data_IF_343048302491
#
_entry.id   IF_343048302491
#
_cell.length_a   1.000
_cell.length_b   1.000
_cell.length_c   1.000
_cell.angle_alpha   90.00
_cell.angle_beta   90.00
_cell.angle_gamma   90.00
#
_symmetry.space_group_name_H-M   'P 1'
#
loop_
_entity.id
_entity.type
_entity.pdbx_description
1 polymer ?
#
# COMPACT_ATOMS: atom_id res chain seq x y z
N UNK A 1 -81.67 -79.96 24.55
CA UNK A 1 -81.30 -78.87 24.95
C UNK A 1 -80.26 -78.53 24.29
N UNK A 2 -79.83 -77.16 23.42
CA UNK A 2 -79.73 -76.59 22.47
C UNK A 2 -78.48 -75.89 21.87
N UNK A 3 -78.06 -76.62 20.55
CA UNK A 3 -77.16 -76.26 20.05
C UNK A 3 -76.63 -75.14 19.61
N UNK A 4 -77.94 -74.09 20.18
CA UNK A 4 -77.76 -73.06 19.71
C UNK A 4 -76.84 -71.56 20.37
N UNK A 5 -76.50 -72.54 21.44
CA UNK A 5 -75.49 -71.72 22.41
C UNK A 5 -73.51 -71.25 22.00
N UNK A 6 -73.01 -72.82 21.06
CA UNK A 6 -71.99 -72.80 20.98
C UNK A 6 -71.35 -72.04 19.79
N UNK A 7 -72.30 -71.22 18.75
CA UNK A 7 -72.39 -70.54 18.22
C UNK A 7 -72.15 -69.31 18.08
N UNK A 8 -72.89 -68.19 19.19
CA UNK A 8 -72.53 -67.02 19.71
C UNK A 8 -71.59 -67.23 20.46
N UNK A 9 -70.90 -67.96 21.37
CA UNK A 9 -69.51 -67.74 21.71
C UNK A 9 -68.29 -67.93 20.92
N UNK A 10 -68.36 -68.34 20.00
CA UNK A 10 -66.89 -68.76 18.94
C UNK A 10 -67.22 -67.20 18.14
N UNK A 11 -68.40 -66.25 17.70
CA UNK A 11 -68.68 -64.94 16.78
C UNK A 11 -67.55 -64.08 17.82
N UNK A 12 -67.33 -63.75 19.30
CA UNK A 12 -67.26 -62.89 20.17
C UNK A 12 -65.76 -62.82 20.59
N UNK A 13 -64.80 -63.81 19.65
CA UNK A 13 -63.40 -64.08 19.85
C UNK A 13 -62.43 -63.57 18.64
N UNK A 14 -63.46 -63.45 17.71
CA UNK A 14 -62.42 -62.79 16.42
C UNK A 14 -62.48 -61.25 16.15
N UNK A 15 -63.20 -60.27 16.80
CA UNK A 15 -63.23 -58.71 16.78
C UNK A 15 -61.96 -58.16 18.09
N UNK A 16 -61.27 -58.65 18.95
CA UNK A 16 -59.93 -58.34 19.92
C UNK A 16 -58.61 -58.12 18.53
N UNK A 17 -58.39 -58.38 17.93
CA UNK A 17 -57.34 -58.33 16.93
C UNK A 17 -57.14 -56.84 16.18
N UNK A 18 -57.29 -55.60 16.42
CA UNK A 18 -56.94 -55.01 16.09
C UNK A 18 -55.32 -53.88 16.71
N UNK A 19 -54.26 -54.65 16.13
CA UNK A 19 -53.12 -54.38 16.88
C UNK A 19 -53.18 -52.57 16.51
N UNK A 20 -52.87 -51.78 17.07
CA UNK A 20 -52.54 -50.40 17.29
C UNK A 20 -50.97 -50.45 16.70
N UNK A 21 -51.00 -50.09 15.36
CA UNK A 21 -50.04 -49.01 14.64
C UNK A 21 -49.30 -48.14 15.32
N UNK A 22 -47.98 -48.57 16.58
CA UNK A 22 -47.58 -47.49 16.82
C UNK A 22 -47.01 -46.29 15.28
N UNK A 23 -47.70 -45.34 15.30
CA UNK A 23 -47.28 -44.20 14.65
C UNK A 23 -45.71 -44.56 15.45
N UNK A 24 -44.82 -44.49 14.82
CA UNK A 24 -43.24 -44.29 15.12
C UNK A 24 -43.57 -42.44 14.59
N UNK A 25 -43.27 -41.54 15.40
CA UNK A 25 -43.32 -40.33 15.30
C UNK A 25 -41.94 -40.34 14.51
N UNK A 26 -42.06 -40.05 13.41
CA UNK A 26 -40.95 -39.49 12.84
C UNK A 26 -40.27 -38.28 13.20
N UNK A 27 -39.51 -37.95 14.22
CA UNK A 27 -38.74 -36.68 14.63
C UNK A 27 -38.34 -35.95 13.24
N UNK A 28 -38.99 -35.07 12.97
CA UNK A 28 -38.74 -34.12 11.66
C UNK A 28 -37.40 -34.01 11.77
N UNK A 29 -36.69 -34.13 10.58
CA UNK A 29 -35.34 -34.49 10.40
C UNK A 29 -34.90 -32.74 10.30
N UNK A 30 -34.75 -32.10 10.95
CA UNK A 30 -34.31 -31.02 10.82
C UNK A 30 -33.07 -30.70 10.27
N UNK A 31 -33.06 -30.09 8.46
CA UNK A 31 -31.97 -29.92 8.28
C UNK A 31 -30.62 -29.01 8.49
N UNK A 32 -29.97 -29.75 8.23
CA UNK A 32 -28.51 -29.38 9.13
C UNK A 32 -27.93 -28.77 7.75
N UNK A 33 -27.64 -27.38 7.88
CA UNK A 33 -27.04 -26.70 7.01
C UNK A 33 -25.28 -26.88 6.85
N UNK A 34 -24.71 -27.37 6.08
CA UNK A 34 -23.61 -27.36 5.72
C UNK A 34 -22.51 -26.08 6.14
N UNK A 35 -21.05 -26.47 7.10
CA UNK A 35 -20.69 -25.08 7.53
C UNK A 35 -19.20 -25.71 7.31
N UNK A 36 -18.24 -24.48 7.34
CA UNK A 36 -16.73 -24.67 7.69
C UNK A 36 -16.53 -23.54 9.10
N UNK A 37 -15.69 -23.90 9.34
CA UNK A 37 -15.58 -22.85 11.09
C UNK A 37 -14.05 -23.24 11.42
N UNK A 38 -13.51 -21.89 12.00
CA UNK A 38 -12.59 -21.68 12.41
C UNK A 38 -12.13 -20.92 13.72
N UNK A 39 -11.47 -20.76 14.15
CA UNK A 39 -11.04 -20.36 15.55
C UNK A 39 -10.63 -18.54 15.71
N UNK A 40 -10.99 -18.37 16.59
CA UNK A 40 -9.85 -16.75 17.00
C UNK A 40 -8.64 -16.72 16.79
N UNK A 41 -8.05 -15.83 16.17
CA UNK A 41 -6.79 -15.68 16.89
C UNK A 41 -6.16 -14.29 17.34
N UNK A 42 -5.43 -14.40 18.74
CA UNK A 42 -4.99 -13.29 19.29
C UNK A 42 -3.84 -12.53 18.57
N UNK A 43 -3.71 -11.61 17.85
CA UNK A 43 -2.83 -10.66 17.25
C UNK A 43 -3.12 -9.33 16.76
N UNK A 44 -2.45 -9.16 15.57
CA UNK A 44 -2.70 -7.55 15.21
C UNK A 44 -3.51 -7.40 13.76
N UNK A 45 -3.70 -6.56 13.58
CA UNK A 45 -4.29 -6.41 12.11
C UNK A 45 -3.35 -5.79 11.89
N UNK A 46 -2.44 -5.36 10.40
CA UNK A 46 -1.62 -4.20 10.24
C UNK A 46 -2.99 -3.46 9.19
N UNK A 47 -3.15 -2.18 9.82
CA UNK A 47 -3.82 -1.70 8.82
C UNK A 47 -2.50 -0.68 8.36
N UNK A 48 -2.69 -0.53 7.11
CA UNK A 48 -1.59 0.32 5.84
C UNK A 48 -2.28 1.32 5.48
N UNK A 49 -1.82 2.52 5.94
CA UNK A 49 -2.56 3.76 5.11
C UNK A 49 -1.81 3.98 3.71
N UNK A 50 -2.28 4.02 2.47
CA UNK A 50 -2.15 4.17 1.40
C UNK A 50 -1.99 5.80 1.15
N UNK A 51 -0.89 6.26 0.79
CA UNK A 51 -1.46 7.83 0.56
C UNK A 51 -0.13 8.01 -1.06
N UNK A 52 -1.15 9.03 -1.79
CA UNK A 52 -0.11 9.68 -2.86
C UNK A 52 1.16 10.93 -2.25
N UNK A 53 2.12 10.28 -3.31
CA UNK A 53 2.97 11.10 -3.29
C UNK A 53 3.67 11.81 -4.60
N UNK A 54 4.46 12.81 -4.82
CA UNK A 54 5.24 13.36 -5.75
C UNK A 54 6.76 13.15 -5.74
N UNK A 55 7.75 12.90 -6.62
CA UNK A 55 8.99 13.20 -6.14
C UNK A 55 9.78 14.50 -6.61
N UNK A 56 10.56 14.94 -5.52
CA UNK A 56 10.66 16.48 -6.09
C UNK A 56 12.80 16.61 -5.22
N UNK A 57 12.97 17.17 -6.46
CA UNK A 57 14.55 17.35 -5.79
C UNK A 57 14.73 18.59 -4.86
N UNK A 58 15.22 18.71 -3.82
CA UNK A 58 15.05 19.36 -2.89
C UNK A 58 16.68 20.85 -2.83
N UNK A 59 17.56 19.98 -3.65
CA UNK A 59 18.80 20.80 -4.00
C UNK A 59 18.96 20.86 -5.23
N UNK A 60 19.31 21.90 -6.33
CA UNK A 60 19.51 22.13 -7.22
C UNK A 60 21.05 22.71 -7.47
N UNK A 61 21.70 22.51 -8.63
CA UNK A 61 23.13 23.11 -8.97
C UNK A 61 22.57 23.78 -10.22
N UNK A 62 22.79 25.21 -10.05
CA UNK A 62 22.52 25.76 -11.52
C UNK A 62 24.65 25.90 -11.95
N UNK A 63 25.01 25.42 -13.44
CA UNK A 63 26.12 25.86 -13.80
C UNK A 63 25.78 26.63 -14.26
N UNK A 64 26.98 27.50 -14.12
CA UNK A 64 27.12 28.56 -14.96
C UNK A 64 28.80 29.08 -15.95
N UNK A 65 28.54 29.63 -16.77
CA UNK A 65 29.92 30.23 -17.00
C UNK A 65 30.48 31.02 -16.37
N UNK A 66 32.07 30.96 -15.96
CA UNK A 66 32.65 31.72 -14.98
C UNK A 66 33.23 32.10 -15.67
N UNK A 67 33.45 33.04 -17.10
CA UNK A 67 34.26 33.82 -18.01
C UNK A 67 33.52 33.79 -19.19
N UNK A 68 33.85 34.84 -20.00
CA UNK A 68 32.96 35.19 -21.33
C UNK A 68 34.07 34.27 -22.44
N UNK A 69 33.05 33.31 -22.76
CA UNK A 69 33.95 32.06 -23.66
C UNK A 69 33.12 32.03 -24.84
N UNK A 70 33.15 30.90 -25.80
CA UNK A 70 32.85 30.36 -26.80
C UNK A 70 32.60 28.41 -26.39
N UNK A 71 31.38 28.19 -26.29
CA UNK A 71 31.35 26.53 -26.41
C UNK A 71 31.96 26.09 -27.49
N UNK A 72 32.77 25.11 -26.91
CA UNK A 72 33.40 24.59 -28.18
C UNK A 72 33.16 22.73 -27.95
N UNK A 73 32.65 22.59 -27.02
CA UNK A 73 31.60 21.21 -26.91
C UNK A 73 30.74 20.96 -26.25
N UNK A 74 29.38 20.08 -26.14
CA UNK A 74 28.58 19.95 -25.30
C UNK A 74 28.70 18.42 -24.85
N UNK A 75 28.72 17.90 -24.05
CA UNK A 75 29.23 16.50 -23.14
C UNK A 75 27.71 16.30 -22.85
N UNK A 76 26.35 16.61 -22.65
CA UNK A 76 25.42 16.29 -21.98
C UNK A 76 24.00 16.97 -22.85
N UNK A 77 23.09 16.20 -22.79
CA UNK A 77 21.72 16.39 -23.22
C UNK A 77 20.34 16.70 -22.25
N UNK A 78 19.86 16.93 -21.82
CA UNK A 78 18.21 17.09 -21.17
C UNK A 78 17.78 15.61 -20.73
N UNK A 79 17.83 15.73 -19.24
CA UNK A 79 17.69 14.32 -19.01
C UNK A 79 19.05 13.47 -18.66
N UNK A 80 20.11 13.58 -18.71
CA UNK A 80 21.24 12.82 -18.84
C UNK A 80 21.58 12.67 -17.13
N UNK A 81 21.88 11.73 -16.86
CA UNK A 81 22.59 11.09 -15.66
C UNK A 81 23.94 11.75 -15.89
N UNK A 82 23.99 12.42 -14.46
CA UNK A 82 26.09 12.89 -14.78
C UNK A 82 26.04 12.49 -13.31
N UNK A 83 27.48 12.61 -13.32
CA UNK A 83 28.56 12.34 -12.10
C UNK A 83 29.25 13.42 -11.84
N UNK A 84 29.60 13.76 -10.39
CA UNK A 84 30.13 14.31 -9.84
C UNK A 84 31.48 13.98 -10.21
N UNK A 85 32.26 15.38 -11.09
CA UNK A 85 33.40 16.03 -11.53
C UNK A 85 32.88 15.41 -13.05
N UNK A 86 32.30 14.58 -13.85
CA UNK A 86 31.62 14.45 -15.53
C UNK A 86 32.11 16.00 -15.98
N UNK A 87 32.85 15.69 -17.32
CA UNK A 87 33.05 17.06 -17.89
C UNK A 87 31.63 17.43 -18.74
N UNK A 88 30.56 18.32 -18.26
CA UNK A 88 29.38 19.31 -18.94
C UNK A 88 29.70 19.63 -20.33
N UNK A 89 30.95 20.66 -20.60
CA UNK A 89 30.73 21.52 -21.65
C UNK A 89 32.98 21.85 -21.60
N UNK A 90 33.05 22.34 -22.58
CA UNK A 90 34.19 22.97 -22.75
C UNK A 90 33.80 24.06 -23.52
N UNK A 91 34.99 24.80 -23.13
CA UNK A 91 34.52 26.52 -23.66
C UNK A 91 35.89 27.53 -23.78
N UNK A 92 36.47 27.89 -25.07
CA UNK A 92 37.51 28.38 -25.11
C UNK A 92 37.31 30.18 -25.09
N UNK A 93 38.45 30.71 -24.62
CA UNK A 93 38.54 32.39 -24.53
C UNK A 93 38.47 33.19 -26.04
N UNK A 94 38.18 33.79 -26.04
CA UNK A 94 38.30 34.61 -26.98
C UNK A 94 39.77 34.77 -27.88
N UNK A 95 40.99 35.29 -26.91
CA UNK A 95 42.28 35.58 -26.92
C UNK A 95 42.98 34.09 -27.62
N UNK A 96 42.22 32.67 -27.13
CA UNK A 96 42.58 31.43 -27.28
C UNK A 96 42.06 31.40 -29.16
N UNK A 97 40.99 31.68 -29.79
CA UNK A 97 40.24 31.53 -30.80
C UNK A 97 41.07 32.89 -31.33
N UNK A 98 41.52 34.08 -31.24
CA UNK A 98 42.60 34.67 -31.93
C UNK A 98 44.10 34.41 -32.17
N UNK A 99 44.42 33.92 -31.44
CA UNK A 99 45.81 33.01 -31.63
C UNK A 99 45.62 32.00 -32.62
N UNK A 100 44.89 31.65 -32.60
CA UNK A 100 44.88 30.40 -33.96
C UNK A 100 45.55 28.89 -33.65
N UNK A 101 45.57 28.20 -34.52
CA UNK A 101 45.77 26.57 -34.17
C UNK A 101 47.07 26.61 -34.70
N UNK A 102 47.73 27.36 -35.76
CA UNK A 102 49.53 27.05 -35.60
C UNK A 102 50.31 27.81 -35.08
N UNK A 103 49.83 29.09 -33.89
CA UNK A 103 50.58 29.36 -32.86
C UNK A 103 50.45 28.49 -31.58
N UNK A 104 49.63 27.85 -31.26
CA UNK A 104 49.25 26.87 -29.99
C UNK A 104 50.02 25.52 -30.41
N UNK A 105 49.93 25.11 -31.60
CA UNK A 105 51.08 23.88 -31.98
C UNK A 105 52.06 24.17 -31.65
N UNK A 106 52.65 25.00 -31.92
CA UNK A 106 54.31 25.96 -32.07
C UNK A 106 54.92 25.89 -30.63
N UNK A 107 54.02 25.92 -29.55
CA UNK A 107 54.74 26.08 -28.04
C UNK A 107 53.77 25.69 -26.97
N UNK A 108 54.07 23.95 -26.58
CA UNK A 108 53.33 23.53 -25.89
C UNK A 108 52.86 23.96 -24.41
N UNK A 109 53.23 25.16 -24.21
CA UNK A 109 52.83 25.84 -22.74
C UNK A 109 51.49 26.58 -22.75
N UNK A 110 51.29 26.76 -24.27
CA UNK A 110 50.24 27.14 -25.16
C UNK A 110 48.87 26.30 -25.00
N UNK A 111 49.30 24.94 -25.31
CA UNK A 111 48.35 23.57 -25.16
C UNK A 111 46.93 23.87 -24.63
N UNK A 112 47.26 24.00 -23.35
CA UNK A 112 45.69 24.10 -22.58
C UNK A 112 45.50 25.60 -22.03
N UNK A 113 46.08 26.50 -22.90
CA UNK A 113 45.92 27.95 -22.45
C UNK A 113 44.35 28.32 -22.93
N UNK A 114 43.09 29.01 -22.31
CA UNK A 114 42.01 29.38 -22.64
C UNK A 114 41.08 28.02 -23.14
N UNK A 115 41.89 27.52 -22.87
CA UNK A 115 40.31 25.98 -22.90
C UNK A 115 40.20 26.07 -21.39
N UNK A 116 38.96 25.32 -21.28
CA UNK A 116 38.21 25.84 -19.68
C UNK A 116 36.80 24.62 -19.67
N UNK A 117 37.31 23.96 -18.82
CA UNK A 117 36.23 22.50 -19.29
C UNK A 117 35.19 22.71 -17.42
N UNK A 118 33.86 22.54 -17.98
CA UNK A 118 33.13 22.93 -16.98
C UNK A 118 32.66 21.59 -16.77
N UNK A 119 32.90 21.30 -14.69
CA UNK A 119 32.68 20.14 -14.42
C UNK A 119 31.53 20.14 -13.42
N UNK A 120 30.94 18.91 -13.45
CA UNK A 120 29.67 18.74 -12.96
C UNK A 120 29.97 18.59 -11.07
N UNK A 121 29.15 19.22 -10.51
CA UNK A 121 29.62 19.63 -8.56
C UNK A 121 29.32 18.56 -8.30
N UNK A 122 28.34 17.82 -8.74
CA UNK A 122 27.16 16.85 -8.07
C UNK A 122 26.91 15.83 -9.21
N UNK A 123 26.69 14.53 -8.64
CA UNK A 123 25.81 13.68 -9.58
C UNK A 123 24.52 13.58 -8.92
N UNK A 124 23.79 13.86 -10.49
CA UNK A 124 22.29 14.31 -10.67
C UNK A 124 21.25 14.01 -12.07
N UNK A 125 20.55 14.67 -12.37
CA UNK A 125 20.06 14.62 -13.79
C UNK A 125 19.80 16.23 -14.14
N UNK A 126 20.28 15.77 -15.12
CA UNK A 126 20.03 17.56 -16.23
C UNK A 126 18.87 17.87 -16.12
N UNK A 127 18.01 18.56 -15.19
CA UNK A 127 17.08 18.92 -15.17
C UNK A 127 16.44 20.48 -15.89
N UNK A 128 17.34 21.27 -16.32
CA UNK A 128 17.19 22.38 -17.34
C UNK A 128 18.63 22.35 -18.54
N UNK A 129 18.36 22.85 -19.60
CA UNK A 129 20.06 22.53 -20.14
C UNK A 129 19.24 24.37 -21.32
N UNK A 130 19.65 24.60 -20.92
CA UNK A 130 19.60 26.42 -21.35
C UNK A 130 20.56 26.80 -22.56
N UNK A 131 22.11 26.12 -22.83
CA UNK A 131 23.04 26.33 -23.98
C UNK A 131 23.45 24.81 -24.26
N UNK A 132 22.68 24.40 -25.58
CA UNK A 132 22.95 23.14 -26.19
C UNK A 132 24.04 23.37 -27.52
N UNK A 133 24.31 24.58 -27.78
CA UNK A 133 25.01 24.21 -29.31
C UNK A 133 26.53 24.80 -29.19
N UNK A 134 27.44 23.95 -29.77
CA UNK A 134 29.03 24.56 -30.21
C UNK A 134 28.78 25.76 -30.33
N UNK A 135 29.08 26.47 -30.84
CA UNK A 135 29.62 27.58 -31.57
C UNK A 135 29.50 29.10 -30.49
N UNK A 136 28.00 28.94 -29.41
CA UNK A 136 27.57 29.71 -28.78
C UNK A 136 28.32 30.46 -27.75
N UNK A 137 28.56 32.09 -28.37
CA UNK A 137 29.15 33.06 -27.00
C UNK A 137 28.56 32.77 -25.82
N UNK A 138 28.85 32.73 -25.02
CA UNK A 138 28.33 33.26 -23.36
C UNK A 138 29.30 34.14 -22.74
N UNK A 139 28.46 34.86 -21.88
CA UNK A 139 29.55 35.77 -20.81
C UNK A 139 29.19 35.42 -19.69
N UNK A 140 30.31 35.71 -18.75
CA UNK A 140 30.22 34.88 -16.97
C UNK A 140 28.69 34.92 -16.83
N UNK A 141 28.76 33.99 -15.88
CA UNK A 141 27.31 34.06 -14.90
C UNK A 141 26.27 33.61 -16.02
N UNK A 142 26.35 33.20 -17.37
CA UNK A 142 25.38 32.83 -18.14
C UNK A 142 25.10 31.30 -17.36
N UNK A 143 24.09 31.50 -17.15
CA UNK A 143 23.39 30.08 -16.88
C UNK A 143 23.39 29.09 -18.22
N UNK A 144 24.20 27.35 -18.12
CA UNK A 144 24.50 26.59 -19.36
C UNK A 144 23.40 25.15 -18.80
N UNK A 145 23.40 24.76 -17.60
CA UNK A 145 22.42 23.73 -17.29
C UNK A 145 21.76 24.25 -15.94
N UNK A 146 20.78 22.96 -15.32
CA UNK A 146 20.67 22.62 -14.00
C UNK A 146 20.67 21.11 -13.77
N UNK A 147 21.35 20.95 -12.59
CA UNK A 147 21.66 19.58 -11.60
C UNK A 147 20.64 19.67 -10.86
N UNK A 148 19.72 18.15 -10.80
CA UNK A 148 18.94 17.84 -9.55
C UNK A 148 19.78 16.78 -9.00
N UNK A 149 20.33 17.25 -7.86
CA UNK A 149 20.92 16.27 -7.35
C UNK A 149 20.23 15.09 -6.69
N UNK A 150 21.14 13.80 -7.17
CA UNK A 150 20.34 12.49 -7.01
C UNK A 150 20.36 12.41 -4.97
N UNK A 151 21.02 13.09 -4.13
CA UNK A 151 21.45 12.47 -3.05
C UNK A 151 20.41 13.19 -2.22
N UNK A 152 19.36 14.12 -2.91
CA UNK A 152 18.22 14.75 -2.46
C UNK A 152 17.11 14.71 -2.95
N UNK A 153 16.54 14.00 -3.66
CA UNK A 153 15.20 13.44 -4.16
C UNK A 153 14.77 13.11 -2.83
N UNK A 154 13.60 14.06 -2.65
CA UNK A 154 12.67 13.47 -1.87
C UNK A 154 11.45 12.72 -1.84
N UNK A 155 10.23 12.84 -1.17
CA UNK A 155 9.03 12.60 -1.85
C UNK A 155 7.83 13.30 -1.25
N UNK A 156 7.37 13.91 -1.68
CA UNK A 156 6.33 15.09 -1.60
C UNK A 156 4.84 14.58 -0.89
N UNK A 157 4.72 13.91 0.37
CA UNK A 157 3.17 13.07 0.75
C UNK A 157 2.54 14.27 1.10
N UNK A 158 1.25 13.69 0.30
CA UNK A 158 -0.10 14.81 0.85
C UNK A 158 -0.83 13.75 1.87
N UNK A 159 -0.72 14.16 3.32
CA UNK A 159 -1.31 13.57 4.37
C UNK A 159 -2.56 14.45 4.80
N UNK A 160 -4.28 13.92 4.83
CA UNK A 160 -5.12 14.43 5.61
C UNK A 160 -5.09 14.18 6.92
N UNK A 161 -5.31 15.39 7.26
CA UNK A 161 -5.21 15.86 8.87
C UNK A 161 -5.20 15.01 9.64
N UNK A 162 -6.44 14.13 9.30
CA UNK A 162 -7.36 12.98 10.44
C UNK A 162 -5.89 12.10 10.64
N UNK A 163 -5.03 11.90 9.89
CA UNK A 163 -3.90 11.02 9.71
C UNK A 163 -2.67 11.37 9.89
N UNK A 164 -2.48 12.70 10.11
CA UNK A 164 -0.95 12.88 10.43
C UNK A 164 -0.25 12.66 11.91
N UNK A 165 -1.38 11.61 12.91
CA UNK A 165 -0.82 11.38 14.22
C UNK A 165 0.17 10.03 13.45
N UNK A 166 -0.63 9.14 12.42
CA UNK A 166 0.40 8.46 12.00
C UNK A 166 1.60 8.68 11.07
N UNK A 167 2.23 9.64 10.95
CA UNK A 167 3.37 9.93 10.00
C UNK A 167 4.20 10.67 10.64
N UNK A 168 4.56 10.08 11.86
CA UNK A 168 5.62 11.14 12.62
C UNK A 168 7.07 11.23 12.14
N UNK A 169 8.16 11.86 11.99
CA UNK A 169 9.09 11.62 11.84
C UNK A 169 9.77 11.04 12.15
N UNK A 170 10.97 10.03 11.74
CA UNK A 170 11.03 8.67 11.59
C UNK A 170 10.55 7.78 11.55
N UNK A 171 9.44 7.78 11.14
CA UNK A 171 8.87 6.34 10.83
C UNK A 171 8.58 5.64 9.08
N UNK A 172 9.34 4.91 9.11
CA UNK A 172 9.12 3.95 8.41
C UNK A 172 7.96 3.94 7.17
N UNK A 173 8.53 4.09 6.17
CA UNK A 173 7.18 3.72 4.77
C UNK A 173 7.97 3.42 3.88
N UNK A 174 7.05 2.91 2.78
CA UNK A 174 6.96 1.90 1.53
C UNK A 174 6.76 2.76 0.52
N UNK A 175 8.07 2.61 -0.51
CA UNK A 175 7.35 4.06 -1.84
C UNK A 175 7.15 3.07 -2.62
N UNK A 176 6.45 2.80 -3.55
CA UNK A 176 5.40 1.72 -4.55
C UNK A 176 5.47 2.57 -5.73
N UNK A 177 6.89 2.98 -6.48
CA UNK A 177 6.84 3.40 -7.85
C UNK A 177 6.24 2.61 -9.02
N UNK A 178 5.87 3.67 -10.00
CA UNK A 178 4.32 2.74 -11.17
C UNK A 178 4.95 1.61 -11.88
N UNK A 179 6.09 1.23 -11.95
CA UNK A 179 6.36 0.38 -12.51
C UNK A 179 6.40 -0.98 -11.06
N UNK A 180 5.58 -0.68 -10.54
CA UNK A 180 5.67 -1.66 -8.98
C UNK A 180 6.71 -1.99 -8.21
N UNK A 181 8.06 -1.46 -8.15
CA UNK A 181 9.13 -1.47 -7.83
C UNK A 181 9.14 -0.93 -6.15
N UNK A 182 9.19 -1.29 -5.10
CA UNK A 182 9.16 -0.65 -4.27
C UNK A 182 10.69 -0.26 -3.25
N UNK A 183 10.23 0.48 -2.33
CA UNK A 183 11.58 1.20 -1.82
C UNK A 183 11.46 1.75 -0.40
N UNK A 184 12.27 1.31 0.68
CA UNK A 184 12.18 1.56 1.99
C UNK A 184 12.40 3.51 2.03
N UNK A 185 11.80 3.80 2.64
CA UNK A 185 11.90 5.52 3.31
C UNK A 185 11.20 6.22 4.44
N UNK A 186 11.57 6.92 4.93
CA UNK A 186 12.08 7.00 6.12
C UNK A 186 10.98 9.02 6.17
N UNK A 187 10.28 8.76 6.75
CA UNK A 187 9.63 10.25 7.05
C UNK A 187 10.74 11.32 7.65
N UNK A 188 11.28 12.08 7.11
CA UNK A 188 12.17 12.96 7.18
C UNK A 188 11.34 14.81 8.00
N UNK A 189 10.36 15.19 7.02
CA UNK A 189 9.97 16.87 7.31
C UNK A 189 8.98 17.18 7.47
N UNK A 190 8.14 17.34 8.27
CA UNK A 190 6.97 17.57 7.95
C UNK A 190 6.41 19.41 7.31
N UNK A 191 5.87 19.59 6.55
CA UNK A 191 6.05 21.16 5.91
C UNK A 191 4.98 21.72 6.83
N UNK A 192 5.00 23.14 7.11
CA UNK A 192 3.93 24.10 7.90
C UNK A 192 2.50 24.27 7.48
N UNK A 193 2.98 24.52 5.97
CA UNK A 193 1.92 24.94 5.15
C UNK A 193 1.08 23.78 5.04
N UNK A 194 -0.18 23.57 5.20
CA UNK A 194 -1.50 23.33 4.43
C UNK A 194 -1.94 23.45 3.20
N UNK A 195 -2.18 22.27 1.90
CA UNK A 195 -3.24 22.33 1.68
C UNK A 195 -4.29 22.74 1.99
N UNK A 196 -5.34 24.15 1.85
CA UNK A 196 -6.54 24.70 2.17
C UNK A 196 -7.71 23.85 1.35
N UNK A 197 -7.26 23.57 -0.11
CA UNK A 197 -8.48 23.00 -0.62
C UNK A 197 -8.61 21.49 -0.35
N UNK A 198 -7.57 20.44 -0.29
CA UNK A 198 -7.64 19.20 -0.18
C UNK A 198 -7.48 18.77 1.35
N UNK A 199 -7.32 20.07 2.45
CA UNK A 199 -7.01 19.60 3.67
C UNK A 199 -5.75 18.52 4.13
N UNK A 200 -4.64 18.99 3.30
CA UNK A 200 -3.54 17.57 3.40
C UNK A 200 -2.65 18.67 4.38
N UNK A 201 -2.19 18.20 4.67
CA UNK A 201 -0.10 19.07 5.47
C UNK A 201 0.73 17.67 4.08
N UNK A 202 1.05 18.91 3.88
CA UNK A 202 2.63 17.75 3.07
C UNK A 202 3.78 17.55 3.81
N UNK A 203 4.29 16.61 3.44
CA UNK A 203 5.60 15.53 4.33
C UNK A 203 6.04 14.92 3.77
N UNK A 204 7.54 15.29 3.99
CA UNK A 204 8.94 14.70 2.88
C UNK A 204 9.22 13.38 3.63
N UNK A 205 9.34 12.59 2.92
CA UNK A 205 10.32 11.26 2.98
C UNK A 205 11.43 11.32 1.84
N UNK A 206 12.72 10.36 2.32
CA UNK A 206 13.53 10.16 1.64
C UNK A 206 14.06 8.82 1.50
N UNK A 207 14.16 8.25 0.24
CA UNK A 207 14.37 6.74 0.50
C UNK A 207 16.27 6.52 0.96
N UNK A 208 16.21 5.39 1.56
CA UNK A 208 17.29 5.16 1.67
C UNK A 208 18.74 4.48 0.85
N UNK A 209 18.39 4.47 -0.51
CA UNK A 209 18.74 4.55 -1.44
C UNK A 209 18.84 5.37 -2.35
N UNK A 210 20.07 5.84 -3.37
CA UNK A 210 19.78 6.59 -4.05
C UNK A 210 19.18 6.28 -5.47
N UNK A 211 18.19 6.93 -5.85
CA UNK A 211 17.10 6.81 -6.87
C UNK A 211 17.07 8.08 -8.37
N UNK A 212 17.25 7.69 -9.23
CA UNK A 212 17.59 8.74 -10.39
C UNK A 212 16.01 8.48 -10.82
N UNK A 213 14.83 9.35 -10.59
CA UNK A 213 13.48 9.54 -11.08
C UNK A 213 13.62 10.91 -11.79
N UNK A 214 12.75 11.08 -12.65
CA UNK A 214 11.69 12.03 -12.71
C UNK A 214 11.34 13.14 -12.18
N UNK A 215 11.04 14.25 -11.71
CA UNK A 215 10.73 15.00 -11.27
C UNK A 215 9.22 15.17 -11.19
N UNK A 216 8.68 15.29 -10.20
CA UNK A 216 6.90 15.38 -10.32
C UNK A 216 6.26 13.62 -10.93
N UNK A 217 7.30 12.77 -10.41
CA UNK A 217 6.50 11.59 -10.83
C UNK A 217 5.38 10.71 -9.37
N UNK A 218 4.28 10.78 -9.91
CA UNK A 218 3.41 10.22 -8.89
C UNK A 218 3.62 8.68 -8.38
N UNK A 219 3.38 8.59 -7.07
CA UNK A 219 3.78 7.47 -6.46
C UNK A 219 2.91 7.35 -5.63
N UNK A 220 2.70 6.22 -4.91
CA UNK A 220 2.09 5.48 -3.92
C UNK A 220 2.92 5.28 -2.51
N UNK A 221 2.71 5.94 -1.48
CA UNK A 221 3.22 5.73 0.13
C UNK A 221 2.61 4.62 0.90
N UNK A 222 2.57 3.67 1.05
CA UNK A 222 2.56 2.93 2.33
C UNK A 222 2.82 3.09 3.72
N UNK A 223 2.43 3.57 4.09
CA UNK A 223 2.67 4.27 6.21
C UNK A 223 1.86 2.89 6.73
N UNK A 224 2.48 2.09 7.53
CA UNK A 224 1.74 1.19 8.44
C UNK A 224 1.31 2.13 9.69
N UNK A 225 -0.12 1.75 10.12
CA UNK A 225 -0.29 2.46 11.46
C UNK A 225 -0.06 1.67 12.68
N UNK A 226 0.43 1.90 13.73
CA UNK A 226 0.40 0.82 14.91
C UNK A 226 -0.47 0.08 14.93
N UNK A 227 -0.93 -1.03 14.96
CA UNK A 227 -2.04 -1.76 14.99
C UNK A 227 -1.96 -1.81 16.42
N UNK A 228 -2.83 -1.99 17.68
CA UNK A 228 -3.11 -2.59 18.76
C UNK A 228 -3.05 -4.05 19.05
N UNK A 229 -1.91 -3.99 19.64
CA UNK A 229 -1.69 -5.51 20.21
C UNK A 229 -2.49 -6.20 20.65
N UNK A 230 -2.69 -7.84 20.91
CA UNK A 230 -3.37 -8.81 21.79
C UNK A 230 -5.30 -8.34 21.48
N UNK A 231 -5.39 -8.25 20.16
CA UNK A 231 -6.76 -8.02 19.93
C UNK A 231 -6.86 -9.44 19.28
N UNK A 232 -8.31 -9.66 19.52
CA UNK A 232 -9.14 -11.07 18.86
C UNK A 232 -9.51 -10.55 17.25
N UNK A 233 -8.84 -10.90 16.54
CA UNK A 233 -8.46 -11.33 15.25
C UNK A 233 -9.47 -12.59 14.26
N UNK A 234 -10.16 -12.12 13.24
CA UNK A 234 -10.79 -13.28 13.05
C UNK A 234 -11.10 -12.78 11.28
N UNK A 235 -11.08 -14.08 10.04
CA UNK A 235 -11.22 -13.96 8.58
C UNK A 235 -12.38 -12.91 8.45
N UNK A 236 -12.22 -12.07 7.76
CA UNK A 236 -13.23 -10.96 7.06
C UNK A 236 -15.26 -11.84 6.95
N UNK A 237 -14.52 -12.96 6.33
CA UNK A 237 -15.78 -13.68 6.21
C UNK A 237 -16.55 -14.55 6.46
N UNK A 238 -16.36 -14.23 8.40
CA UNK A 238 -17.40 -14.80 9.11
C UNK A 238 -17.60 -13.40 9.67
N UNK A 239 -17.54 -12.48 9.43
CA UNK A 239 -18.54 -11.09 9.95
C UNK A 239 -19.08 -10.90 9.16
N UNK A 240 -20.48 -11.10 9.76
CA UNK A 240 -21.54 -10.87 8.64
C UNK A 240 -22.04 -9.21 9.03
N UNK A 241 -22.99 -8.69 8.31
CA UNK A 241 -23.63 -7.48 8.78
C UNK A 241 -25.20 -7.04 8.30
N UNK A 242 -26.04 -6.22 8.35
CA UNK A 242 -27.02 -5.92 8.42
C UNK A 242 -26.66 -4.73 6.78
N UNK A 243 -28.00 -4.72 6.20
CA UNK A 243 -27.91 -4.15 4.79
C UNK A 243 -27.28 -2.42 4.88
N UNK A 244 -27.54 -2.03 5.93
CA UNK A 244 -26.79 -0.65 6.40
C UNK A 244 -25.62 -0.59 6.72
N UNK A 245 -24.82 -1.72 7.46
CA UNK A 245 -23.25 -2.29 8.20
C UNK A 245 -23.84 -1.50 8.87
N UNK A 246 -24.51 -1.29 10.24
CA UNK A 246 -24.46 -1.19 10.99
C UNK A 246 -24.51 -1.65 12.27
N UNK A 247 -25.15 -2.71 12.13
CA UNK A 247 -24.59 -4.10 13.19
C UNK A 247 -24.26 -5.13 12.39
N UNK A 248 -23.42 -5.89 13.22
CA UNK A 248 -22.38 -6.64 12.78
C UNK A 248 -22.37 -8.12 13.86
N UNK A 249 -22.87 -9.48 13.31
CA UNK A 249 -22.26 -10.60 13.90
C UNK A 249 -21.59 -11.79 13.60
N UNK A 250 -21.10 -12.72 14.25
CA UNK A 250 -20.55 -13.67 13.62
C UNK A 250 -21.71 -15.19 14.25
N UNK A 251 -21.28 -16.09 13.40
CA UNK A 251 -22.53 -17.18 13.73
C UNK A 251 -21.51 -18.28 14.82
N UNK A 252 -21.44 -18.79 15.94
CA UNK A 252 -20.47 -18.92 16.94
C UNK A 252 -21.52 -20.61 17.39
N UNK A 253 -20.44 -21.39 17.42
CA UNK A 253 -20.97 -22.45 17.63
C UNK A 253 -21.00 -22.98 19.38
N UNK A 254 -21.90 -23.29 19.55
CA UNK A 254 -22.01 -24.27 21.24
C UNK A 254 -21.97 -25.26 21.21
N UNK A 255 -22.41 -25.95 20.17
CA UNK A 255 -21.69 -27.57 19.71
C UNK A 255 -21.34 -28.00 18.27
N UNK A 256 -21.09 -28.92 18.28
CA UNK A 256 -20.98 -29.69 17.05
C UNK A 256 -22.14 -29.59 16.14
N UNK A 257 -23.43 -28.82 16.30
CA UNK A 257 -24.37 -29.28 15.46
C UNK A 257 -25.56 -27.88 15.01
N UNK A 258 -24.94 -27.05 16.21
CA UNK A 258 -25.48 -26.26 16.58
C UNK A 258 -24.90 -24.36 16.88
N UNK A 259 -25.20 -23.52 16.13
CA UNK A 259 -24.92 -22.63 15.57
C UNK A 259 -25.80 -21.38 16.23
N UNK A 260 -25.38 -20.39 17.08
CA UNK A 260 -25.95 -19.23 17.64
C UNK A 260 -25.71 -17.99 17.14
N UNK A 261 -26.09 -16.75 16.81
CA UNK A 261 -25.52 -15.67 16.43
C UNK A 261 -25.27 -14.83 17.31
N UNK A 262 -24.26 -14.09 17.77
CA UNK A 262 -23.12 -13.39 18.50
C UNK A 262 -23.37 -11.90 17.78
N UNK A 263 -23.80 -11.07 18.47
CA UNK A 263 -23.32 -9.74 18.23
C UNK A 263 -21.97 -9.30 18.64
N UNK A 264 -21.51 -8.76 17.19
CA UNK A 264 -19.63 -7.87 17.40
C UNK A 264 -19.99 -6.45 17.34
N UNK A 265 -18.98 -6.41 18.55
CA UNK A 265 -18.32 -4.65 17.81
C UNK A 265 -17.08 -4.80 16.99
N UNK A 266 -17.10 -4.04 15.70
CA UNK A 266 -15.41 -4.31 15.25
C UNK A 266 -14.68 -3.37 15.53
N UNK A 267 -13.29 -4.00 15.23
CA UNK A 267 -12.38 -2.75 15.37
C UNK A 267 -11.96 -2.53 14.05
N UNK A 268 -10.40 -2.40 13.80
CA UNK A 268 -9.80 -2.02 12.57
C UNK A 268 -9.83 -3.58 12.04
N UNK A 269 -10.08 -2.91 10.25
CA UNK A 269 -10.28 -4.23 8.95
C UNK A 269 -9.18 -3.94 8.50
N UNK A 270 -8.94 -5.30 7.59
CA UNK A 270 -8.35 -5.02 6.21
C UNK A 270 -8.74 -5.94 5.25
N UNK A 271 -8.73 -6.28 3.97
CA UNK A 271 -8.96 -7.24 3.01
C UNK A 271 -9.34 -8.72 3.36
N UNK A 272 -8.74 -9.07 4.23
CA UNK A 272 -8.40 -10.55 5.18
C UNK A 272 -9.09 -10.65 6.01
N UNK A 273 -9.15 -9.58 7.30
CA UNK A 273 -9.04 -9.71 8.58
C UNK A 273 -9.92 -8.52 9.01
N UNK A 274 -10.25 -9.02 10.65
CA UNK A 274 -11.58 -7.73 10.97
C UNK A 274 -11.39 -7.85 13.15
N UNK A 275 -10.59 -7.07 13.68
CA UNK A 275 -10.32 -6.79 14.79
C UNK A 275 -11.97 -6.69 15.78
N UNK A 276 -12.16 -7.94 16.66
CA UNK A 276 -13.37 -7.77 17.04
C UNK A 276 -13.25 -7.04 18.79
N UNK A 277 -13.92 -6.38 19.09
CA UNK A 277 -13.11 -5.41 20.14
C UNK A 277 -14.28 -5.94 21.58
N UNK A 278 -15.51 -6.61 21.08
CA UNK A 278 -16.75 -7.13 22.06
C UNK A 278 -17.36 -7.96 21.33
N UNK A 279 -17.64 -9.34 21.61
CA UNK A 279 -17.49 -9.20 23.22
C UNK A 279 -16.41 -10.44 23.47
N UNK A 280 -15.44 -10.51 24.26
CA UNK A 280 -14.28 -11.24 24.74
C UNK A 280 -14.64 -12.84 24.04
N UNK A 281 -14.25 -13.85 23.14
CA UNK A 281 -14.19 -14.82 22.94
C UNK A 281 -12.92 -16.06 23.60
N UNK A 282 -13.57 -17.13 24.12
CA UNK A 282 -12.48 -18.01 24.26
C UNK A 282 -11.52 -18.43 22.92
N UNK A 283 -10.43 -18.92 23.69
CA UNK A 283 -9.33 -19.74 22.38
C UNK A 283 -9.87 -20.95 21.69
N UNK A 284 -10.97 -21.35 22.14
CA UNK A 284 -11.57 -22.43 21.49
C UNK A 284 -13.25 -22.60 20.92
N UNK A 285 -13.51 -21.30 21.18
CA UNK A 285 -14.88 -20.52 20.62
C UNK A 285 -14.54 -21.00 18.69
N UNK A 286 -15.34 -21.64 17.98
CA UNK A 286 -14.96 -22.11 16.89
C UNK A 286 -16.37 -20.88 16.28
N UNK A 287 -15.61 -19.91 15.14
CA UNK A 287 -17.02 -19.39 14.40
C UNK A 287 -17.10 -19.59 13.14
N UNK A 288 -18.00 -19.85 12.59
CA UNK A 288 -18.36 -20.13 11.24
C UNK A 288 -17.75 -19.15 10.16
N UNK A 289 -16.85 -19.98 9.09
CA UNK A 289 -16.17 -18.84 8.19
C UNK A 289 -17.11 -19.14 6.81
N UNK A 290 -17.78 -20.29 6.61
CA UNK A 290 -18.32 -20.44 5.54
C UNK A 290 -19.73 -21.40 5.49
N UNK A 291 -21.02 -20.75 4.60
CA UNK A 291 -22.34 -21.50 5.11
C UNK A 291 -23.06 -20.27 6.15
N UNK A 292 -22.43 -19.35 6.93
CA UNK A 292 -23.15 -18.25 7.44
C UNK A 292 -24.13 -17.08 7.20
N UNK A 293 -24.29 -17.43 5.67
CA UNK A 293 -25.37 -16.30 5.73
C UNK A 293 -26.39 -17.12 5.22
N UNK A 294 -27.29 -16.11 5.73
CA UNK A 294 -29.06 -17.30 5.63
C UNK A 294 -29.33 -17.41 6.91
N UNK A 295 -28.39 -17.98 7.50
CA UNK A 295 -29.02 -18.77 8.97
C UNK A 295 -29.27 -17.84 10.31
N UNK A 296 -30.69 -19.12 10.71
CA UNK A 296 -31.35 -17.87 11.34
C UNK A 296 -30.71 -17.63 12.67
N UNK A 297 -31.43 -16.74 13.89
CA UNK A 297 -30.53 -16.89 15.10
C UNK A 297 -29.99 -17.81 15.82
N UNK A 298 -30.67 -19.21 15.87
CA UNK A 298 -30.24 -20.49 16.31
C UNK A 298 -30.49 -21.34 15.31
N UNK A 299 -29.19 -21.55 14.46
CA UNK A 299 -29.41 -22.73 13.22
C UNK A 299 -28.59 -24.20 13.87
N UNK A 300 -29.23 -25.71 12.66
CA UNK A 300 -28.81 -26.76 13.09
C UNK A 300 -28.02 -26.90 12.07
N UNK A 301 -26.48 -27.15 11.88
CA UNK A 301 -25.47 -27.01 10.98
C UNK A 301 -24.74 -28.74 10.97
N UNK A 302 -23.84 -28.62 10.36
CA UNK A 302 -23.20 -29.65 9.98
C UNK A 302 -21.82 -29.23 9.31
N UNK A 303 -20.72 -29.57 10.16
CA UNK A 303 -18.87 -29.73 10.71
C UNK A 303 -19.06 -30.09 9.26
N UNK A 304 -18.44 -29.56 7.58
CA UNK A 304 -17.85 -29.89 6.56
C UNK A 304 -16.37 -29.50 6.76
N UNK A 305 -15.62 -30.35 6.05
CA UNK A 305 -13.87 -30.20 6.07
C UNK A 305 -13.68 -28.62 5.05
#
# INVERSE_FOLDING_TARGET
MNKNYIYIFCISVVLSACGGSQKIEEQPLIPKSPVQVTTIRIGSIDDNLTLSATSIYLKRNVITSEIPAFITKVNIHLGDKVLKGQVLYELQTKERKALGKQVISADTALANFGNIKIYSPASGIISTFDKQQTGDYVLEGTQLCTIAESNDLAFQINVPYEFIQFTKVGDPCMITLPDNSTHKATITTPLTAMNTLAQTQTILAKCHEVLFLPENLIVKVLVTKPSSINKQVIAKQCVLSDEMMQEFWVMKLMNDSTAVRVPVVIGNKNDKEVEINSPQFGVNDRIITNGNYGLADTAFVKITK
#
